data_IF_525208465724
#
_entry.id   IF_525208465724
#
_cell.length_a   1.000
_cell.length_b   1.000
_cell.length_c   1.000
_cell.angle_alpha   90.00
_cell.angle_beta   90.00
_cell.angle_gamma   90.00
#
_symmetry.space_group_name_H-M   'P 1'
#
loop_
_entity.id
_entity.type
_entity.pdbx_description
1 polymer ?
#
# COMPACT_ATOMS: atom_id res chain seq x y z
N UNK A 1 -44.76 14.22 48.46
CA UNK A 1 -43.99 14.50 49.43
C UNK A 1 -42.68 14.00 48.58
N UNK A 2 -42.13 15.07 48.45
CA UNK A 2 -40.77 15.23 47.77
C UNK A 2 -39.69 15.14 48.70
N UNK A 3 -38.89 14.09 48.06
CA UNK A 3 -36.95 13.97 48.07
C UNK A 3 -36.18 13.41 47.17
N UNK A 4 -35.71 14.46 45.96
CA UNK A 4 -35.14 14.24 45.29
C UNK A 4 -33.62 13.20 45.97
N UNK A 5 -32.75 12.06 44.96
CA UNK A 5 -31.69 12.70 45.45
C UNK A 5 -31.05 11.97 43.99
N UNK A 6 -29.89 13.09 43.84
CA UNK A 6 -29.05 13.36 42.78
C UNK A 6 -27.90 12.40 42.78
N UNK A 7 -27.88 11.31 42.11
CA UNK A 7 -26.93 10.37 41.93
C UNK A 7 -26.11 10.84 40.47
N UNK A 8 -25.14 11.92 40.65
CA UNK A 8 -24.28 12.56 39.31
C UNK A 8 -23.19 11.08 38.54
N UNK A 9 -23.52 10.03 37.87
CA UNK A 9 -22.76 9.36 37.07
C UNK A 9 -22.13 9.75 36.23
N UNK A 10 -21.00 10.29 36.29
CA UNK A 10 -20.08 10.85 35.31
C UNK A 10 -18.99 9.31 34.78
N UNK A 11 -20.23 9.40 33.89
CA UNK A 11 -18.72 8.47 32.86
C UNK A 11 -18.07 9.13 32.26
N UNK A 12 -16.37 8.52 32.99
CA UNK A 12 -15.43 8.97 32.47
C UNK A 12 -15.32 8.05 31.19
N UNK A 13 -15.36 8.47 29.79
CA UNK A 13 -15.26 7.93 28.72
C UNK A 13 -13.42 8.09 28.77
N UNK A 14 -12.84 7.14 28.83
CA UNK A 14 -11.57 6.82 28.69
C UNK A 14 -10.93 6.77 27.40
N UNK A 15 -10.86 7.99 26.46
CA UNK A 15 -10.32 8.24 25.07
C UNK A 15 -8.84 7.27 25.38
N UNK A 16 -8.95 6.22 25.19
CA UNK A 16 -7.55 5.78 24.78
C UNK A 16 -7.27 6.08 23.40
N UNK A 17 -6.70 6.97 23.44
CA UNK A 17 -5.34 7.10 22.21
C UNK A 17 -4.15 6.24 22.00
N UNK A 18 -4.86 5.36 21.32
CA UNK A 18 -4.21 4.56 20.64
C UNK A 18 -3.00 5.07 19.41
N UNK A 19 -2.04 5.89 20.22
CA UNK A 19 -1.07 6.61 19.58
C UNK A 19 -0.76 5.34 19.15
N UNK A 20 -0.04 5.63 17.57
CA UNK A 20 0.81 5.10 16.27
C UNK A 20 1.99 4.61 17.48
N UNK A 21 2.00 3.91 17.93
CA UNK A 21 3.46 3.61 19.14
C UNK A 21 4.49 2.87 17.96
N UNK A 22 5.74 3.13 18.37
CA UNK A 22 6.36 2.58 17.70
C UNK A 22 7.76 2.37 18.88
N UNK A 23 8.76 1.53 18.67
CA UNK A 23 9.95 1.43 19.57
C UNK A 23 11.21 1.40 18.39
N UNK A 24 12.18 1.44 19.27
CA UNK A 24 13.63 1.66 18.69
C UNK A 24 13.61 -0.14 18.93
N UNK A 25 15.02 -0.96 17.59
CA UNK A 25 15.08 -2.14 17.85
C UNK A 25 16.12 -2.81 19.00
N UNK A 26 16.51 -1.39 19.33
CA UNK A 26 17.43 -1.59 20.36
C UNK A 26 16.82 -2.14 21.50
N UNK A 27 15.37 -1.41 21.53
CA UNK A 27 15.06 -1.44 23.18
C UNK A 27 14.18 -2.56 23.24
N UNK A 28 14.16 -3.66 22.56
CA UNK A 28 13.36 -5.42 22.55
C UNK A 28 13.82 -5.94 22.52
N UNK A 29 14.17 -7.16 23.39
CA UNK A 29 14.84 -8.25 23.77
C UNK A 29 15.31 -8.91 21.70
N UNK A 30 16.37 -9.02 22.02
CA UNK A 30 17.15 -9.68 20.91
C UNK A 30 16.77 -10.67 20.16
N UNK A 31 15.84 -11.38 20.78
CA UNK A 31 15.48 -12.92 20.83
C UNK A 31 13.73 -12.61 20.03
N UNK A 32 13.21 -11.59 20.18
CA UNK A 32 11.66 -11.26 19.28
C UNK A 32 12.44 -10.64 17.59
N UNK A 33 11.75 -11.67 17.41
CA UNK A 33 11.71 -11.77 15.60
C UNK A 33 11.14 -10.92 14.83
N UNK A 34 11.63 -10.49 13.90
CA UNK A 34 10.65 -9.12 13.45
C UNK A 34 9.74 -9.61 11.80
N UNK A 35 8.54 -9.23 12.39
CA UNK A 35 7.78 -9.40 11.29
C UNK A 35 8.31 -8.38 10.03
N UNK A 36 8.22 -8.85 8.78
CA UNK A 36 8.94 -7.98 7.63
C UNK A 36 7.89 -7.86 6.64
N UNK A 37 7.46 -6.61 6.73
CA UNK A 37 6.80 -5.94 5.06
C UNK A 37 7.20 -5.06 4.36
N UNK A 38 7.01 -5.75 3.04
CA UNK A 38 7.79 -4.81 1.87
C UNK A 38 6.83 -4.88 1.06
N UNK A 39 6.93 -3.42 0.36
CA UNK A 39 6.21 -3.02 -1.02
C UNK A 39 7.06 -2.45 -1.77
N UNK A 40 6.78 -2.96 -3.00
CA UNK A 40 7.49 -2.40 -4.05
C UNK A 40 6.49 -2.03 -5.15
N UNK A 41 6.44 -0.50 -6.09
CA UNK A 41 5.11 0.41 -6.26
C UNK A 41 6.26 1.00 -7.78
N UNK A 42 5.65 0.38 -8.79
CA UNK A 42 6.15 1.10 -10.21
C UNK A 42 5.38 1.77 -10.94
N UNK A 43 5.88 3.26 -10.88
CA UNK A 43 4.80 4.10 -11.99
C UNK A 43 5.13 4.16 -13.48
N UNK A 44 5.01 3.44 -14.20
CA UNK A 44 4.86 3.71 -15.16
C UNK A 44 5.02 4.92 -16.08
N UNK A 45 3.82 6.10 -15.84
CA UNK A 45 4.10 7.32 -16.01
C UNK A 45 4.93 8.30 -15.56
N UNK A 46 5.77 7.99 -14.72
CA UNK A 46 7.04 8.57 -14.41
C UNK A 46 8.36 7.67 -14.35
N UNK A 47 8.73 6.37 -14.89
CA UNK A 47 8.95 5.46 -15.03
C UNK A 47 10.33 5.69 -13.94
N UNK A 48 9.05 4.67 -13.04
CA UNK A 48 9.98 5.61 -11.44
C UNK A 48 9.40 4.30 -10.63
N UNK A 49 10.47 3.31 -9.89
CA UNK A 49 9.96 2.30 -8.56
C UNK A 49 10.52 3.12 -7.34
N UNK A 50 9.33 2.55 -6.51
CA UNK A 50 9.55 3.01 -5.22
C UNK A 50 9.43 1.58 -4.32
N UNK A 51 10.98 1.34 -4.03
CA UNK A 51 10.46 0.30 -2.73
C UNK A 51 10.57 0.58 -1.56
N UNK A 52 10.00 0.18 -0.55
CA UNK A 52 9.43 0.07 0.70
C UNK A 52 9.27 -0.94 1.66
N UNK A 53 9.58 -0.68 2.67
CA UNK A 53 9.52 -1.20 4.07
C UNK A 53 9.15 -1.48 5.53
N UNK A 54 8.52 -2.22 6.36
CA UNK A 54 8.38 -1.47 7.66
C UNK A 54 8.28 -2.91 8.41
N UNK A 55 9.01 -2.73 9.73
CA UNK A 55 8.94 -3.94 10.67
C UNK A 55 8.52 -3.78 11.85
N UNK A 56 7.59 -5.00 12.05
CA UNK A 56 7.26 -5.12 13.90
C UNK A 56 7.62 -6.37 14.70
N UNK A 57 7.52 -5.95 16.11
CA UNK A 57 7.85 -7.13 16.77
C UNK A 57 6.66 -8.16 16.83
N UNK A 58 7.36 -9.46 17.08
CA UNK A 58 6.73 -10.68 17.05
C UNK A 58 5.77 -11.02 15.24
N UNK A 59 4.95 -10.66 15.27
CA UNK A 59 4.00 -10.92 14.08
C UNK A 59 3.34 -9.56 13.46
N UNK A 60 2.20 -9.43 12.72
CA UNK A 60 1.93 -8.08 11.84
C UNK A 60 1.26 -7.32 12.40
N UNK A 61 0.85 -7.38 13.71
CA UNK A 61 -0.14 -7.01 14.59
C UNK A 61 0.72 -6.23 15.89
N UNK A 62 1.82 -6.71 15.38
CA UNK A 62 2.86 -5.96 16.65
C UNK A 62 3.46 -4.97 16.46
N UNK A 63 4.22 -4.16 17.33
CA UNK A 63 4.57 -2.70 17.76
C UNK A 63 5.48 -2.20 16.04
N UNK A 64 5.62 -1.01 15.70
CA UNK A 64 6.63 -0.63 14.79
C UNK A 64 7.96 -0.25 15.48
N UNK A 65 8.54 -1.13 14.53
CA UNK A 65 10.18 -1.20 14.96
C UNK A 65 10.91 -0.44 14.23
N UNK A 66 11.29 0.83 14.90
CA UNK A 66 12.38 1.91 14.15
C UNK A 66 13.84 1.26 14.02
N UNK A 67 15.06 0.79 12.71
CA UNK A 67 15.22 -0.10 13.34
C UNK A 67 17.00 0.49 13.64
N UNK A 68 17.66 0.21 15.01
CA UNK A 68 18.97 1.19 15.50
C UNK A 68 20.44 0.17 15.42
N UNK A 69 21.05 0.50 15.08
CA UNK A 69 22.82 -0.05 15.20
C UNK A 69 22.31 -1.41 16.38
N UNK A 70 22.34 -3.16 15.98
CA UNK A 70 23.38 -3.14 14.54
C UNK A 70 22.06 -3.39 13.55
N UNK A 71 20.83 -3.26 14.15
CA UNK A 71 19.68 -3.55 12.68
C UNK A 71 20.00 -2.49 11.85
N UNK A 72 19.69 -3.31 10.69
CA UNK A 72 19.73 -2.02 9.59
C UNK A 72 18.72 -2.87 8.32
N UNK A 73 18.40 -2.22 7.21
CA UNK A 73 18.01 -2.71 5.74
C UNK A 73 18.32 -1.73 4.64
N UNK A 74 18.96 -2.81 3.72
CA UNK A 74 19.59 -2.03 2.28
C UNK A 74 18.08 -3.01 1.52
N UNK A 75 18.42 -1.50 0.14
CA UNK A 75 17.29 -1.94 -0.70
C UNK A 75 18.26 -1.82 -2.20
N UNK A 76 18.44 -3.15 -2.60
CA UNK A 76 19.77 -2.77 -3.75
C UNK A 76 21.02 -2.37 -3.54
N UNK A 77 21.24 -2.63 -2.43
CA UNK A 77 22.93 -1.94 -1.93
C UNK A 77 23.10 -0.93 -0.89
N UNK A 78 21.44 -0.26 -1.79
CA UNK A 78 21.05 1.00 -1.18
C UNK A 78 20.73 1.64 0.70
N UNK A 79 21.18 2.21 1.32
CA UNK A 79 20.30 2.55 2.39
C UNK A 79 19.03 3.05 2.00
N UNK A 80 18.42 3.27 3.26
CA UNK A 80 17.10 3.47 2.49
C UNK A 80 17.31 5.30 3.29
N UNK A 81 15.72 6.03 2.79
CA UNK A 81 15.19 7.30 3.47
C UNK A 81 14.21 6.74 4.37
N UNK A 82 14.36 7.36 5.54
CA UNK A 82 13.55 6.80 6.83
C UNK A 82 12.44 8.14 6.89
N UNK A 83 11.75 7.82 7.17
CA UNK A 83 10.44 8.65 7.47
C UNK A 83 9.41 7.81 8.60
N UNK A 84 8.80 8.63 9.82
CA UNK A 84 7.66 8.15 10.52
C UNK A 84 6.61 8.53 10.73
N UNK A 85 6.32 8.85 9.23
CA UNK A 85 4.98 8.90 8.62
C UNK A 85 4.55 7.84 7.56
N UNK A 86 3.32 7.74 7.77
CA UNK A 86 3.11 6.48 7.18
C UNK A 86 2.46 5.58 7.29
N UNK A 87 2.61 4.15 6.70
CA UNK A 87 2.32 2.87 6.69
C UNK A 87 4.03 2.12 6.51
N UNK A 88 5.21 2.61 6.06
CA UNK A 88 6.31 2.65 5.80
C UNK A 88 7.47 3.02 6.02
N UNK A 89 8.53 2.48 6.79
CA UNK A 89 9.18 3.80 7.92
C UNK A 89 10.59 3.94 6.71
N UNK A 90 10.63 2.81 5.87
CA UNK A 90 11.89 2.85 5.00
C UNK A 90 11.49 2.68 3.31
N UNK A 91 12.15 3.58 2.41
CA UNK A 91 12.07 3.81 1.45
C UNK A 91 12.87 4.08 0.29
N UNK A 92 13.12 3.45 -0.67
CA UNK A 92 14.02 3.95 -2.20
C UNK A 92 13.19 4.27 -3.16
N UNK A 93 14.35 4.60 -4.24
CA UNK A 93 13.77 4.73 -5.49
C UNK A 93 14.84 5.04 -6.23
N UNK A 94 14.11 4.19 -7.48
CA UNK A 94 15.25 3.65 -8.20
C UNK A 94 14.25 4.32 -9.75
N UNK A 95 14.95 4.83 -10.81
CA UNK A 95 14.57 4.66 -12.29
C UNK A 95 14.39 3.76 -12.77
N UNK A 96 13.25 4.03 -13.48
CA UNK A 96 12.90 2.36 -14.41
C UNK A 96 11.69 1.42 -13.76
N UNK A 97 11.92 0.58 -14.24
CA UNK A 97 11.27 -0.63 -13.68
C UNK A 97 12.26 -1.67 -13.15
N UNK A 98 12.49 -1.55 -11.94
CA UNK A 98 13.72 -1.78 -11.21
C UNK A 98 12.71 -3.12 -10.45
N UNK A 99 13.89 -4.02 -9.99
CA UNK A 99 13.44 -5.47 -8.85
C UNK A 99 14.15 -4.64 -8.06
N UNK A 100 13.29 -5.36 -6.72
CA UNK A 100 14.07 -5.19 -5.13
C UNK A 100 14.71 -5.83 -3.97
N UNK A 101 15.58 -5.85 -4.04
CA UNK A 101 16.37 -6.80 -3.21
C UNK A 101 16.73 -6.22 -1.72
N UNK A 102 15.77 -6.62 -0.83
CA UNK A 102 15.81 -6.21 0.56
C UNK A 102 17.21 -7.30 1.46
N UNK A 103 17.61 -6.68 2.32
CA UNK A 103 18.66 -7.23 2.89
C UNK A 103 18.53 -6.84 4.34
N UNK A 104 18.15 -6.77 5.16
CA UNK A 104 17.51 -7.24 6.84
C UNK A 104 18.81 -7.49 7.45
N UNK A 105 19.28 -6.61 8.32
CA UNK A 105 20.54 -7.64 9.23
C UNK A 105 19.68 -6.82 10.71
N UNK A 106 19.25 -8.09 11.34
CA UNK A 106 18.94 -7.78 12.78
C UNK A 106 19.79 -7.16 13.67
N UNK A 107 18.78 -7.66 15.26
CA UNK A 107 19.64 -6.88 16.71
C UNK A 107 20.87 -7.83 16.61
N UNK A 108 21.08 -9.41 15.96
CA UNK A 108 21.75 -10.38 16.18
C UNK A 108 22.76 -10.42 15.14
N UNK A 109 22.45 -9.65 14.44
CA UNK A 109 23.51 -9.28 13.22
C UNK A 109 23.14 -10.68 11.94
N UNK A 110 21.75 -11.31 12.40
CA UNK A 110 21.24 -12.58 11.44
C UNK A 110 21.08 -11.91 10.07
N UNK A 111 21.00 -12.49 8.62
CA UNK A 111 20.83 -11.28 7.96
C UNK A 111 19.09 -12.51 6.99
N UNK A 112 18.48 -11.63 6.74
CA UNK A 112 17.34 -12.04 5.86
C UNK A 112 17.22 -11.41 4.45
N UNK A 113 17.22 -12.30 3.30
CA UNK A 113 17.39 -11.53 2.19
C UNK A 113 15.76 -11.64 1.52
N UNK A 114 15.11 -10.93 0.76
CA UNK A 114 14.39 -11.40 0.40
C UNK A 114 13.84 -10.28 -1.06
N UNK A 115 13.53 -10.95 -2.16
CA UNK A 115 13.23 -10.19 -3.17
C UNK A 115 11.66 -9.40 -3.54
N UNK A 116 11.34 -8.95 -4.54
CA UNK A 116 10.25 -8.33 -5.21
C UNK A 116 10.48 -8.71 -6.72
N UNK A 117 10.25 -8.95 -7.34
CA UNK A 117 10.98 -9.12 -8.89
C UNK A 117 9.51 -8.66 -9.73
N UNK A 118 9.66 -7.98 -10.78
CA UNK A 118 8.78 -7.37 -11.40
C UNK A 118 7.77 -8.50 -12.77
N UNK A 119 8.73 -9.51 -12.76
CA UNK A 119 8.32 -10.72 -13.40
C UNK A 119 6.97 -11.37 -12.37
N UNK A 120 6.86 -11.01 -10.85
CA UNK A 120 5.60 -11.59 -10.26
C UNK A 120 4.54 -10.48 -10.02
N UNK A 121 4.67 -9.36 -11.53
CA UNK A 121 3.19 -9.05 -11.65
C UNK A 121 3.23 -8.90 -13.11
N UNK A 122 1.58 -9.15 -13.11
CA UNK A 122 0.94 -8.86 -14.50
C UNK A 122 1.38 -7.38 -14.69
N UNK A 123 0.94 -6.79 -16.30
CA UNK A 123 0.64 -5.51 -16.35
C UNK A 123 -0.50 -5.21 -16.81
N UNK A 124 -0.50 -3.70 -16.58
CA UNK A 124 -2.24 -3.43 -16.45
C UNK A 124 -1.74 -2.09 -17.73
N UNK A 125 -2.84 -1.55 -18.20
CA UNK A 125 -2.96 -0.37 -19.19
C UNK A 125 -4.12 0.19 -19.41
N UNK A 126 -4.75 1.00 -20.39
CA UNK A 126 -5.71 1.39 -20.90
C UNK A 126 -5.34 1.10 -21.56
N UNK A 127 -6.91 0.82 -22.61
CA UNK A 127 -7.16 0.71 -23.81
C UNK A 127 -6.96 2.17 -24.63
N UNK A 128 -6.35 1.79 -26.31
CA UNK A 128 -6.07 3.43 -26.68
C UNK A 128 -7.78 3.39 -27.04
N UNK A 129 -8.77 2.98 -27.03
CA UNK A 129 -10.42 3.62 -26.82
C UNK A 129 -10.99 4.33 -25.93
N UNK A 130 -10.02 3.89 -24.41
CA UNK A 130 -11.37 4.55 -23.31
C UNK A 130 -10.52 6.14 -23.08
N UNK A 131 -11.45 6.76 -23.65
CA UNK A 131 -11.28 8.59 -23.27
C UNK A 131 -11.92 9.14 -22.94
N UNK A 132 -12.93 8.37 -22.39
CA UNK A 132 -14.57 9.78 -21.90
C UNK A 132 -14.77 8.69 -20.15
N UNK A 133 -15.26 9.60 -19.64
CA UNK A 133 -16.53 9.16 -18.52
C UNK A 133 -17.15 10.05 -18.56
N UNK A 134 -18.28 8.86 -18.13
CA UNK A 134 -19.78 9.16 -17.88
C UNK A 134 -19.82 9.85 -16.23
N UNK A 135 -20.47 11.30 -15.91
CA UNK A 135 -20.35 11.66 -14.68
C UNK A 135 -22.26 11.31 -13.77
N UNK A 136 -22.68 11.12 -14.99
CA UNK A 136 -24.36 10.88 -15.03
C UNK A 136 -24.66 9.17 -15.01
N UNK A 137 -23.78 8.36 -15.06
CA UNK A 137 -23.87 7.14 -15.35
C UNK A 137 -22.43 6.07 -14.91
N UNK A 138 -23.01 5.08 -15.50
CA UNK A 138 -21.72 4.10 -15.12
C UNK A 138 -20.70 4.13 -16.74
N UNK A 139 -19.94 4.19 -16.62
CA UNK A 139 -18.49 3.75 -17.91
C UNK A 139 -17.74 2.54 -17.35
N UNK A 140 -17.91 1.74 -18.26
CA UNK A 140 -17.18 0.08 -17.76
C UNK A 140 -15.30 0.27 -18.44
N UNK A 141 -14.45 0.14 -17.67
CA UNK A 141 -13.29 0.03 -18.26
C UNK A 141 -12.62 -1.37 -18.11
N UNK A 142 -12.57 -1.78 -19.43
CA UNK A 142 -11.97 -2.77 -19.68
C UNK A 142 -10.57 -2.52 -20.00
N UNK A 143 -9.78 -3.25 -18.67
CA UNK A 143 -8.32 -2.95 -18.92
C UNK A 143 -7.57 -3.41 -20.19
N UNK A 144 -6.27 -3.04 -20.48
CA UNK A 144 -5.17 -3.65 -20.88
C UNK A 144 -4.77 -4.47 -20.11
N UNK A 145 -4.25 -6.22 -20.51
CA UNK A 145 -3.12 -6.64 -19.83
C UNK A 145 -4.05 -8.32 -19.57
N UNK A 146 -4.03 -9.03 -18.51
CA UNK A 146 -4.64 -10.46 -18.54
C UNK A 146 -5.69 -10.17 -17.19
N UNK A 147 -6.72 -10.97 -17.08
CA UNK A 147 -7.57 -11.31 -16.19
C UNK A 147 -6.94 -11.67 -15.28
N UNK A 148 -7.45 -10.91 -13.82
CA UNK A 148 -7.12 -10.60 -12.60
C UNK A 148 -6.73 -12.74 -12.06
N UNK A 149 -5.95 -12.49 -11.52
CA UNK A 149 -5.50 -13.66 -10.46
C UNK A 149 -5.93 -14.27 -9.36
N UNK A 150 -5.69 -15.13 -8.60
CA UNK A 150 -6.03 -15.24 -7.34
C UNK A 150 -4.30 -14.20 -6.39
N UNK A 151 -5.08 -13.35 -5.59
CA UNK A 151 -4.08 -12.52 -4.66
C UNK A 151 -3.87 -11.27 -5.47
N UNK A 152 -4.57 -10.86 -6.27
CA UNK A 152 -4.49 -9.60 -7.60
C UNK A 152 -5.94 -8.90 -6.70
N UNK A 153 -5.45 -7.23 -7.12
CA UNK A 153 -6.56 -6.75 -7.30
C UNK A 153 -6.62 -5.15 -8.43
N UNK A 154 -7.59 -4.86 -8.96
CA UNK A 154 -7.17 -3.82 -9.35
C UNK A 154 -8.07 -2.59 -8.82
N UNK A 155 -7.52 -1.44 -9.06
CA UNK A 155 -7.99 0.04 -7.85
C UNK A 155 -8.06 1.10 -9.43
N UNK A 156 -8.74 2.21 -9.61
CA UNK A 156 -8.89 3.14 -10.37
C UNK A 156 -9.36 4.35 -9.11
N UNK A 157 -9.34 5.56 -9.52
CA UNK A 157 -9.22 6.43 -9.37
C UNK A 157 -9.17 8.00 -10.45
N UNK A 158 -10.15 8.81 -10.57
CA UNK A 158 -10.51 10.04 -11.21
C UNK A 158 -9.83 11.15 -10.22
N UNK A 159 -8.82 11.93 -11.31
CA UNK A 159 -8.49 13.02 -10.83
C UNK A 159 -8.91 13.65 -11.56
N UNK A 160 -9.32 15.58 -10.78
CA UNK A 160 -9.51 16.54 -11.34
C UNK A 160 -9.22 17.96 -10.82
N UNK A 161 -7.66 18.25 -11.01
CA UNK A 161 -7.09 19.10 -10.57
C UNK A 161 -6.93 19.14 -8.83
N UNK A 162 -6.97 19.49 -7.93
CA UNK A 162 -7.43 19.07 -6.51
C UNK A 162 -8.13 18.35 -5.88
N UNK A 163 -9.10 17.95 -6.84
CA UNK A 163 -10.79 16.64 -6.52
C UNK A 163 -10.20 15.54 -7.14
N UNK A 164 -11.15 14.80 -6.39
CA UNK A 164 -10.75 13.08 -6.97
C UNK A 164 -11.87 12.78 -6.59
N UNK A 165 -12.09 11.20 -7.56
CA UNK A 165 -12.97 10.46 -7.18
C UNK A 165 -12.98 9.22 -5.89
N UNK A 166 -14.03 8.99 -5.27
CA UNK A 166 -13.43 7.34 -4.44
C UNK A 166 -12.76 6.99 -5.39
N UNK A 167 -12.64 5.28 -4.79
CA UNK A 167 -11.76 4.47 -5.31
C UNK A 167 -12.65 3.07 -5.84
N UNK A 168 -12.33 3.30 -7.09
CA UNK A 168 -13.04 1.58 -7.85
C UNK A 168 -12.18 0.93 -7.94
N UNK A 169 -13.04 -0.91 -7.21
CA UNK A 169 -11.66 -1.77 -7.27
C UNK A 169 -12.59 -3.18 -7.47
N UNK A 170 -11.68 -4.11 -8.06
CA UNK A 170 -12.37 -5.34 -8.05
C UNK A 170 -10.95 -6.52 -8.17
N UNK A 171 -11.39 -7.62 -7.33
CA UNK A 171 -10.56 -8.35 -7.05
C UNK A 171 -11.19 -9.50 -7.44
N UNK A 172 -12.21 -9.72 -8.36
CA UNK A 172 -13.05 -11.00 -8.96
C UNK A 172 -11.92 -11.69 -9.74
N UNK A 173 -11.64 -12.94 -9.94
CA UNK A 173 -10.73 -13.86 -10.11
C UNK A 173 -11.29 -13.90 -11.74
N UNK A 174 -10.10 -13.87 -12.93
CA UNK A 174 -10.81 -13.47 -14.21
C UNK A 174 -11.78 -12.71 -14.27
N UNK A 175 -12.06 -11.60 -13.62
CA UNK A 175 -12.67 -10.31 -14.53
C UNK A 175 -11.11 -9.31 -15.08
N UNK A 176 -11.74 -8.53 -15.98
CA UNK A 176 -11.19 -7.68 -17.19
C UNK A 176 -11.48 -6.21 -17.18
N UNK A 177 -12.31 -6.15 -16.12
CA UNK A 177 -13.12 -4.67 -16.34
C UNK A 177 -13.32 -4.19 -14.88
N UNK A 178 -13.54 -2.70 -14.82
CA UNK A 178 -13.92 -1.70 -13.84
C UNK A 178 -15.13 -1.38 -14.01
N UNK A 179 -16.42 -1.21 -13.28
CA UNK A 179 -17.78 -0.20 -13.75
C UNK A 179 -16.81 1.03 -12.45
N UNK A 180 -16.67 2.68 -13.37
CA UNK A 180 -16.82 3.34 -12.64
C UNK A 180 -18.49 4.46 -12.63
N UNK A 181 -18.96 4.04 -11.75
CA UNK A 181 -20.25 4.79 -11.21
C UNK A 181 -20.18 5.91 -10.69
N UNK A 182 -21.16 6.39 -10.91
CA UNK A 182 -21.38 7.93 -10.55
C UNK A 182 -21.11 8.46 -9.25
N UNK A 183 -21.52 7.14 -8.49
CA UNK A 183 -21.87 7.64 -6.62
C UNK A 183 -20.63 7.55 -5.62
N UNK A 184 -19.36 8.14 -6.39
CA UNK A 184 -18.42 8.00 -5.79
C UNK A 184 -17.78 9.37 -6.64
N UNK A 185 -18.49 10.26 -7.37
CA UNK A 185 -18.01 11.03 -8.14
C UNK A 185 -18.28 13.24 -7.33
N UNK A 186 -18.94 12.67 -6.73
CA UNK A 186 -19.96 14.50 -5.98
C UNK A 186 -19.21 15.21 -6.72
N UNK A 187 -17.87 15.89 -6.66
CA UNK A 187 -17.58 17.23 -7.19
C UNK A 187 -16.72 16.90 -8.12
N UNK A 188 -16.91 16.03 -9.21
CA UNK A 188 -16.34 15.95 -10.49
C UNK A 188 -17.23 16.71 -11.35
N UNK A 189 -16.70 17.65 -12.32
CA UNK A 189 -17.73 18.29 -13.32
C UNK A 189 -17.16 18.28 -14.81
N UNK A 190 -17.86 18.36 -15.91
CA UNK A 190 -17.69 18.22 -17.23
C UNK A 190 -16.36 18.74 -17.35
N UNK A 191 -15.52 17.96 -18.58
CA UNK A 191 -14.21 18.62 -18.56
C UNK A 191 -12.69 17.60 -18.45
N UNK A 192 -11.84 18.21 -18.59
CA UNK A 192 -10.43 17.29 -18.57
C UNK A 192 -10.35 16.47 -16.90
N UNK A 193 -9.81 15.43 -17.26
CA UNK A 193 -9.52 14.56 -16.04
C UNK A 193 -8.36 13.49 -16.43
N UNK A 194 -7.51 13.07 -15.26
CA UNK A 194 -6.60 12.00 -15.10
C UNK A 194 -7.42 10.90 -14.57
N UNK A 195 -7.51 9.68 -15.35
CA UNK A 195 -7.53 8.29 -14.76
C UNK A 195 -6.61 7.42 -14.48
N UNK A 196 -6.18 7.58 -13.18
CA UNK A 196 -5.07 6.77 -12.50
C UNK A 196 -5.85 5.07 -12.39
N UNK A 197 -4.56 4.18 -12.89
CA UNK A 197 -5.25 3.24 -12.75
C UNK A 197 -4.04 2.13 -12.21
N UNK A 198 -4.11 1.34 -11.16
CA UNK A 198 -3.06 0.28 -10.83
C UNK A 198 -3.23 -0.95 -10.41
N UNK A 199 -2.61 -1.98 -10.38
CA UNK A 199 -2.73 -3.31 -10.38
C UNK A 199 -1.87 -3.33 -8.86
N UNK A 200 -2.61 -4.61 -8.12
CA UNK A 200 -1.32 -5.20 -7.11
C UNK A 200 -1.57 -6.91 -6.94
N UNK A 201 -0.41 -6.93 -6.48
CA UNK A 201 -0.27 -8.57 -6.24
C UNK A 201 0.47 -8.63 -5.05
N UNK A 202 -0.56 -9.42 -4.07
CA UNK A 202 0.02 -9.82 -2.74
C UNK A 202 0.81 -11.14 -3.26
N UNK A 203 1.98 -11.13 -2.86
CA UNK A 203 3.22 -12.29 -3.42
C UNK A 203 3.11 -13.12 -1.80
N UNK A 204 2.25 -13.28 -0.85
CA UNK A 204 1.93 -13.78 -0.02
C UNK A 204 3.57 -13.15 1.17
N UNK A 205 4.21 -14.58 1.76
CA UNK A 205 5.13 -14.50 2.56
C UNK A 205 6.25 -13.95 2.13
N UNK A 206 7.23 -13.64 2.84
CA UNK A 206 8.84 -13.22 2.88
C UNK A 206 9.63 -14.68 2.15
N UNK A 207 10.53 -14.14 1.42
CA UNK A 207 11.36 -15.35 1.12
C UNK A 207 12.11 -15.64 2.45
N UNK A 208 12.67 -14.98 3.21
CA UNK A 208 13.35 -15.38 4.28
C UNK A 208 12.65 -14.79 5.29
N UNK A 209 11.93 -15.56 6.35
CA UNK A 209 11.28 -14.78 7.62
C UNK A 209 12.03 -15.27 8.77
N UNK A 210 11.88 -14.19 9.91
CA UNK A 210 12.23 -14.33 11.34
C UNK A 210 12.03 -15.03 11.67
N UNK A 211 11.78 -16.09 11.86
CA UNK A 211 11.20 -17.42 12.73
C UNK A 211 9.51 -17.36 12.32
N UNK A 212 8.96 -17.37 13.74
CA UNK A 212 7.64 -17.16 13.45
C UNK A 212 7.06 -15.58 13.30
N UNK A 213 7.65 -14.94 13.15
CA UNK A 213 6.86 -13.68 12.80
C UNK A 213 6.26 -13.61 11.24
N UNK A 214 6.32 -14.25 10.26
CA UNK A 214 6.11 -13.97 9.00
C UNK A 214 6.63 -12.60 8.34
N UNK A 215 5.67 -12.56 7.50
CA UNK A 215 5.79 -11.39 6.87
C UNK A 215 5.05 -11.17 5.48
N UNK A 216 5.42 -9.70 4.90
CA UNK A 216 4.58 -9.58 3.15
C UNK A 216 5.28 -9.53 2.61
N UNK A 217 5.25 -9.56 1.47
CA UNK A 217 5.49 -9.00 0.07
C UNK A 217 4.27 -8.89 -0.98
N UNK A 218 4.58 -7.00 -1.58
CA UNK A 218 3.46 -6.31 -1.95
C UNK A 218 4.17 -5.54 -3.07
N UNK A 219 3.45 -5.86 -4.43
CA UNK A 219 4.42 -5.38 -5.70
C UNK A 219 2.35 -4.90 -6.49
N UNK A 220 3.03 -3.43 -6.71
CA UNK A 220 1.84 -2.41 -7.78
C UNK A 220 2.95 -2.03 -8.43
N UNK A 221 1.67 -2.06 -9.54
CA UNK A 221 2.15 -0.96 -11.14
C UNK A 221 0.86 -0.40 -11.09
N UNK A 222 1.32 1.16 -10.95
CA UNK A 222 0.30 2.16 -11.41
C UNK A 222 0.29 2.99 -13.23
N UNK A 223 -1.05 3.04 -13.54
CA UNK A 223 -0.50 3.86 -14.97
C UNK A 223 -1.40 4.92 -14.84
N UNK A 224 -1.51 5.94 -15.81
CA UNK A 224 -2.49 7.36 -15.75
C UNK A 224 -2.78 7.28 -17.31
N UNK A 225 -3.86 8.02 -17.65
CA UNK A 225 -4.52 8.76 -18.51
C UNK A 225 -5.24 9.81 -18.80
N UNK A 226 -4.76 10.94 -19.70
CA UNK A 226 -6.05 11.52 -19.79
C UNK A 226 -7.27 11.33 -20.13
N UNK A 227 -8.09 11.79 -19.76
CA UNK A 227 -9.82 11.26 -19.72
C UNK A 227 -10.76 12.61 -19.85
N UNK A 228 -12.05 12.79 -20.83
CA UNK A 228 -12.70 13.95 -20.61
C UNK A 228 -13.56 13.18 -19.80
N UNK A 229 -14.29 13.95 -18.83
CA UNK A 229 -15.67 13.49 -18.25
C UNK A 229 -17.00 14.38 -18.76
N UNK A 230 -18.01 13.88 -19.04
CA UNK A 230 -18.99 13.95 -19.66
C UNK A 230 -20.15 13.82 -18.69
#
# INVERSE_FOLDING_TARGET
MIKVNRFLVIFILGIVVIGCSKKKSSDIDPYIPFYQDYKVVYKKFKNLTKAKATFREKNKDGIRLELQYPAKILCNGKPSSFSNVGNYFYNWEFSGNADAYFKLTDNKLRVFNNSILFSEINDIGFPESFNTVNLNGTSVLHWSGTPLQEGEFVMAMILQGDKFSGSYFNDTIGSTSLALTNDIMFDLVPGNAELLLSRETHLGNVNHPDGNAGGRRVILVETKKAIVLN
#
